data_IF_441231535463
#
_entry.id   IF_441231535463
#
_cell.length_a   1.000
_cell.length_b   1.000
_cell.length_c   1.000
_cell.angle_alpha   90.00
_cell.angle_beta   90.00
_cell.angle_gamma   90.00
#
_symmetry.space_group_name_H-M   'P 1'
#
loop_
_entity.id
_entity.type
_entity.pdbx_description
1 polymer ?
#
# COMPACT_ATOMS: atom_id res chain seq x y z
N UNK A 1 21.67 6.77 40.80
CA UNK A 1 21.48 5.90 39.28
C UNK A 1 21.42 7.11 38.16
N UNK A 2 22.30 7.69 37.42
CA UNK A 2 22.55 8.44 36.68
C UNK A 2 21.82 7.65 35.02
N UNK A 3 20.22 7.70 34.25
CA UNK A 3 20.30 7.22 33.49
C UNK A 3 21.29 7.90 32.04
N UNK A 4 21.77 7.07 31.45
CA UNK A 4 22.52 7.29 30.46
C UNK A 4 21.80 8.66 28.93
N UNK A 5 22.13 9.67 28.79
CA UNK A 5 21.66 10.66 27.36
C UNK A 5 21.42 10.00 26.21
N UNK A 6 20.76 9.32 24.99
CA UNK A 6 20.93 8.93 24.16
C UNK A 6 21.78 9.72 23.28
N UNK A 7 22.94 9.76 23.30
CA UNK A 7 23.89 10.24 22.48
C UNK A 7 23.90 9.00 21.20
N UNK A 8 23.56 9.51 20.16
CA UNK A 8 24.39 9.64 18.48
C UNK A 8 23.43 9.87 17.84
N UNK A 9 23.46 10.76 17.00
CA UNK A 9 22.56 11.54 16.02
C UNK A 9 23.56 11.36 14.97
N UNK A 10 23.56 10.20 14.36
CA UNK A 10 23.93 9.89 13.32
C UNK A 10 23.72 10.82 12.10
N UNK A 11 24.67 12.31 11.27
CA UNK A 11 24.70 12.36 10.36
C UNK A 11 23.35 12.02 9.15
N UNK A 12 22.21 12.16 9.32
CA UNK A 12 21.32 12.38 8.35
C UNK A 12 21.67 12.48 6.93
N UNK A 13 22.34 11.23 6.20
CA UNK A 13 23.14 11.19 4.61
C UNK A 13 21.89 11.78 4.06
N UNK A 14 21.86 12.92 3.19
CA UNK A 14 21.23 13.29 2.53
C UNK A 14 21.48 13.18 0.92
N UNK A 15 20.92 12.71 -0.29
CA UNK A 15 21.45 12.96 -1.31
C UNK A 15 21.44 13.81 -2.25
N UNK A 16 22.46 14.00 -2.78
CA UNK A 16 22.80 15.59 -3.32
C UNK A 16 21.82 16.12 -4.29
N UNK A 17 21.25 14.51 -5.17
CA UNK A 17 19.89 14.68 -6.19
C UNK A 17 18.85 13.71 -5.59
N UNK A 18 18.21 13.99 -5.56
CA UNK A 18 16.55 13.43 -4.69
C UNK A 18 16.03 12.52 -6.25
N UNK A 19 15.71 13.47 -7.10
CA UNK A 19 15.04 12.72 -8.66
C UNK A 19 16.21 12.37 -9.68
N UNK A 20 15.78 11.99 -10.22
CA UNK A 20 16.63 11.17 -11.73
C UNK A 20 15.27 10.67 -12.87
N UNK A 21 16.21 9.75 -13.60
CA UNK A 21 15.31 9.11 -14.65
C UNK A 21 15.97 8.10 -14.81
N UNK A 22 14.83 6.60 -15.62
CA UNK A 22 15.75 5.57 -16.47
C UNK A 22 15.40 6.01 -17.73
N UNK A 23 16.09 5.46 -18.70
CA UNK A 23 15.85 5.23 -19.95
C UNK A 23 14.19 5.33 -20.41
N UNK A 24 13.19 5.04 -19.86
CA UNK A 24 12.17 4.92 -20.54
C UNK A 24 11.32 5.97 -20.47
N UNK A 25 11.55 6.43 -19.18
CA UNK A 25 10.92 7.72 -18.39
C UNK A 25 11.72 8.76 -19.05
N UNK A 26 13.23 9.20 -19.20
CA UNK A 26 13.34 10.07 -19.85
C UNK A 26 13.09 9.97 -21.39
N UNK A 27 12.63 9.10 -22.19
CA UNK A 27 12.44 9.62 -23.55
C UNK A 27 11.08 9.84 -23.37
N UNK A 28 10.19 10.29 -22.59
CA UNK A 28 9.09 10.76 -22.44
C UNK A 28 9.13 12.04 -21.55
N UNK A 29 10.35 12.26 -20.93
CA UNK A 29 10.32 13.91 -20.65
C UNK A 29 10.03 13.51 -18.82
N UNK A 30 9.82 12.24 -18.55
CA UNK A 30 9.11 12.13 -17.27
C UNK A 30 10.18 11.91 -16.19
N UNK A 31 10.41 12.72 -14.94
CA UNK A 31 11.48 12.29 -13.46
C UNK A 31 10.83 11.26 -12.85
N UNK A 32 12.04 10.74 -11.76
CA UNK A 32 11.33 9.72 -10.77
C UNK A 32 12.00 9.73 -9.25
N UNK A 33 11.06 9.67 -9.06
CA UNK A 33 11.97 9.54 -7.53
C UNK A 33 11.51 7.95 -6.96
N UNK A 34 12.64 7.50 -6.57
CA UNK A 34 13.22 6.26 -5.88
C UNK A 34 12.80 5.70 -4.98
N UNK A 35 12.71 4.49 -4.37
CA UNK A 35 12.36 3.49 -3.01
C UNK A 35 12.80 2.41 -3.62
N UNK A 36 13.59 1.80 -2.71
CA UNK A 36 14.07 0.14 -2.73
C UNK A 36 12.49 -0.70 -2.73
N UNK A 37 12.43 -1.56 -3.04
CA UNK A 37 11.28 -2.47 -3.38
C UNK A 37 10.82 -3.42 -2.33
N UNK A 38 10.08 -3.13 -1.73
CA UNK A 38 9.46 -4.58 -0.79
C UNK A 38 9.71 -4.25 0.21
N UNK A 39 10.50 -5.59 1.07
CA UNK A 39 11.09 -5.38 2.11
C UNK A 39 12.46 -5.93 1.91
N UNK A 40 13.44 -5.23 3.08
CA UNK A 40 14.35 -5.93 2.92
C UNK A 40 15.45 -4.77 4.46
N UNK A 41 16.34 -4.61 4.41
CA UNK A 41 17.45 -4.09 5.02
C UNK A 41 18.38 -2.93 4.96
N UNK A 42 18.30 -1.60 5.58
CA UNK A 42 19.46 -1.01 4.93
C UNK A 42 20.56 -1.71 5.87
N UNK A 43 21.61 -0.34 5.37
CA UNK A 43 23.34 -0.54 5.99
C UNK A 43 23.29 -0.73 7.23
N UNK A 44 22.18 0.34 7.61
CA UNK A 44 22.67 0.44 9.53
C UNK A 44 21.88 -0.74 10.31
N UNK A 45 21.53 -2.14 9.53
CA UNK A 45 20.86 -3.19 9.93
C UNK A 45 19.23 -3.14 10.38
N UNK A 46 18.49 -1.78 10.32
CA UNK A 46 17.28 -1.53 10.16
C UNK A 46 16.46 -1.95 9.11
N UNK A 47 15.40 -2.71 9.47
CA UNK A 47 14.10 -3.74 8.40
C UNK A 47 13.37 -2.35 7.80
N UNK A 48 13.03 -2.86 6.68
CA UNK A 48 11.91 -1.63 6.23
C UNK A 48 10.67 -2.78 5.57
N UNK A 49 9.84 -1.98 5.41
CA UNK A 49 8.83 -2.40 4.25
C UNK A 49 8.41 -1.35 3.50
N UNK A 50 8.73 -1.09 2.17
CA UNK A 50 8.26 0.06 1.42
C UNK A 50 6.93 -0.38 0.91
N UNK A 51 6.65 -1.59 0.54
CA UNK A 51 5.30 -2.15 -0.02
C UNK A 51 4.46 -2.54 0.90
N UNK A 52 3.99 -2.73 1.93
CA UNK A 52 3.07 -2.98 3.15
C UNK A 52 1.89 -3.73 2.20
N UNK A 53 1.14 -3.29 1.83
CA UNK A 53 0.18 -4.08 0.57
C UNK A 53 0.68 -5.29 -0.21
N UNK A 54 1.56 -5.80 -0.42
CA UNK A 54 2.44 -5.87 -1.61
C UNK A 54 2.01 -7.87 -1.58
N UNK A 55 1.05 -8.09 -2.30
CA UNK A 55 0.59 -9.33 -2.73
C UNK A 55 1.59 -10.26 -3.37
N UNK A 56 0.97 -10.45 -4.34
CA UNK A 56 1.80 -11.91 -5.68
C UNK A 56 3.09 -10.69 -6.08
N UNK A 57 2.69 -9.88 -6.22
CA UNK A 57 3.86 -8.67 -6.47
C UNK A 57 5.28 -8.85 -5.58
N UNK A 58 4.54 -9.39 -4.54
CA UNK A 58 6.15 -9.92 -3.09
C UNK A 58 7.04 -10.27 -4.19
N UNK A 59 6.30 -11.65 -4.43
CA UNK A 59 7.34 -12.58 -5.45
C UNK A 59 8.18 -12.15 -6.53
N UNK A 60 6.44 -11.66 -7.40
CA UNK A 60 7.07 -11.25 -9.23
C UNK A 60 7.22 -9.64 -9.02
N UNK A 61 7.73 -9.26 -8.10
CA UNK A 61 8.87 -8.03 -8.19
C UNK A 61 9.87 -7.75 -9.33
N UNK A 62 9.15 -6.93 -10.27
CA UNK A 62 10.54 -6.57 -11.21
C UNK A 62 11.63 -6.04 -10.83
N UNK A 63 11.44 -5.17 -9.51
CA UNK A 63 12.62 -4.06 -9.36
C UNK A 63 12.93 -5.34 -8.18
N UNK A 64 13.06 -6.03 -8.01
CA UNK A 64 13.87 -6.89 -7.32
C UNK A 64 14.67 -8.00 -7.97
N UNK A 65 14.50 -7.73 -9.53
CA UNK A 65 15.83 -8.47 -10.47
C UNK A 65 16.51 -7.60 -11.43
N UNK A 66 17.53 -8.04 -12.15
CA UNK A 66 17.78 -7.09 -13.19
C UNK A 66 18.77 -5.86 -12.37
N UNK A 67 18.68 -4.49 -12.85
CA UNK A 67 19.72 -3.50 -12.57
C UNK A 67 19.11 -2.66 -11.20
N UNK A 68 17.69 -3.17 -10.52
CA UNK A 68 17.41 -3.05 -9.81
C UNK A 68 18.64 -3.20 -8.18
N UNK A 69 19.58 -4.34 -8.72
CA UNK A 69 19.89 -4.99 -7.72
C UNK A 69 21.68 -4.52 -8.15
N UNK A 70 22.04 -3.92 -8.84
CA UNK A 70 23.41 -3.57 -9.09
C UNK A 70 23.35 -2.23 -8.06
N UNK A 71 24.70 -2.69 -7.53
CA UNK A 71 25.11 -1.49 -5.92
C UNK A 71 24.70 -0.39 -6.08
N UNK A 72 24.80 0.37 -7.19
CA UNK A 72 25.02 2.03 -7.26
C UNK A 72 23.03 2.23 -7.78
N UNK A 73 22.21 1.42 -7.77
CA UNK A 73 20.80 1.75 -7.99
C UNK A 73 20.35 0.96 -6.47
N UNK A 74 20.73 0.23 -5.77
CA UNK A 74 20.47 -0.50 -4.54
C UNK A 74 20.27 0.86 -3.23
N UNK A 75 21.96 1.25 -3.44
CA UNK A 75 22.67 1.94 -2.97
C UNK A 75 21.50 3.72 -2.30
N UNK A 76 21.31 4.01 -4.27
CA UNK A 76 20.80 5.19 -4.13
C UNK A 76 19.16 4.92 -3.69
N UNK A 77 18.40 4.22 -3.97
CA UNK A 77 17.33 3.59 -3.53
C UNK A 77 17.21 3.70 -1.53
N UNK A 78 18.00 2.91 -0.96
CA UNK A 78 18.42 3.01 0.01
C UNK A 78 18.68 3.78 0.61
N UNK A 79 19.25 5.16 0.03
CA UNK A 79 19.85 6.04 0.64
C UNK A 79 18.70 7.43 1.00
N UNK A 80 17.71 7.48 -0.23
CA UNK A 80 16.47 7.63 -0.82
C UNK A 80 15.49 7.45 0.91
N UNK A 81 15.38 6.54 1.16
CA UNK A 81 14.74 5.48 1.62
C UNK A 81 14.99 6.09 3.37
N UNK A 82 16.32 5.98 3.50
CA UNK A 82 17.27 6.16 4.64
C UNK A 82 16.78 7.80 4.98
N UNK A 83 16.79 8.69 4.37
CA UNK A 83 16.15 9.90 4.63
C UNK A 83 14.88 10.21 4.79
N UNK A 84 14.23 9.96 4.09
CA UNK A 84 12.22 9.92 4.15
C UNK A 84 12.57 9.60 5.93
N UNK A 85 12.87 8.25 6.20
CA UNK A 85 12.51 7.76 7.48
C UNK A 85 13.40 8.45 8.62
N UNK A 86 14.43 9.26 8.60
CA UNK A 86 15.56 9.37 9.33
C UNK A 86 15.10 11.06 9.63
N UNK A 87 14.61 11.81 8.03
CA UNK A 87 14.07 13.17 8.52
C UNK A 87 13.19 13.59 7.24
N UNK A 88 12.04 13.22 7.00
CA UNK A 88 10.87 13.21 6.55
C UNK A 88 10.66 14.97 6.22
N UNK A 89 10.33 15.83 7.17
CA UNK A 89 10.77 17.38 6.92
C UNK A 89 11.50 18.14 6.37
N UNK A 90 12.47 17.34 6.75
CA UNK A 90 14.10 17.72 5.67
C UNK A 90 14.10 17.45 4.34
N UNK A 91 13.68 16.49 4.13
CA UNK A 91 13.56 15.34 3.00
C UNK A 91 12.71 16.44 1.99
N UNK A 92 11.12 16.70 2.78
CA UNK A 92 10.03 17.62 2.46
C UNK A 92 10.70 18.58 1.36
N UNK A 93 11.22 19.44 2.48
CA UNK A 93 12.20 20.95 2.43
C UNK A 93 12.82 20.81 0.46
N UNK A 94 13.44 19.46 0.73
CA UNK A 94 14.96 19.34 -0.23
C UNK A 94 14.00 18.57 -1.47
N UNK A 95 13.20 18.19 -1.57
CA UNK A 95 12.39 17.55 -2.26
C UNK A 95 11.73 19.37 -3.40
N UNK A 96 10.71 20.13 -2.38
CA UNK A 96 10.38 21.45 -2.39
C UNK A 96 11.78 22.55 -3.35
N UNK A 97 12.70 21.94 -2.75
CA UNK A 97 13.95 23.03 -2.99
C UNK A 97 14.33 22.78 -4.85
N UNK A 98 14.79 21.33 -4.92
CA UNK A 98 15.22 20.53 -6.04
C UNK A 98 14.14 20.77 -7.27
N UNK A 99 12.76 20.53 -6.90
CA UNK A 99 11.95 21.33 -7.90
C UNK A 99 11.89 22.07 -8.44
N UNK A 100 12.34 23.36 -7.29
CA UNK A 100 11.88 24.78 -8.00
C UNK A 100 13.12 24.88 -8.86
N UNK A 101 13.89 23.97 -9.37
CA UNK A 101 14.66 24.53 -10.32
C UNK A 101 13.80 24.37 -12.01
N UNK A 102 14.28 25.31 -12.78
CA UNK A 102 13.77 25.50 -13.95
C UNK A 102 12.97 24.84 -14.80
N UNK A 103 13.90 23.52 -14.51
CA UNK A 103 14.34 22.12 -15.47
C UNK A 103 12.67 21.44 -15.11
N UNK A 104 12.45 22.05 -14.46
CA UNK A 104 10.96 20.93 -13.52
C UNK A 104 9.72 22.50 -14.14
N UNK A 105 9.94 23.01 -14.73
CA UNK A 105 8.67 23.96 -15.08
C UNK A 105 7.61 22.91 -16.04
N UNK A 106 6.59 22.29 -15.41
CA UNK A 106 5.45 21.88 -16.30
C UNK A 106 5.91 20.76 -16.30
N UNK A 107 7.13 19.81 -15.44
CA UNK A 107 7.69 18.52 -15.65
C UNK A 107 6.86 17.82 -15.27
N UNK A 108 6.38 16.28 -15.42
CA UNK A 108 5.80 15.41 -15.25
C UNK A 108 6.40 14.19 -14.16
N UNK A 109 6.16 13.78 -12.94
CA UNK A 109 6.80 13.41 -11.76
C UNK A 109 6.70 11.75 -11.51
N UNK A 110 7.08 10.81 -11.74
CA UNK A 110 6.37 9.64 -10.99
C UNK A 110 7.35 9.52 -9.56
N UNK A 111 6.22 9.32 -8.68
CA UNK A 111 6.48 9.12 -7.45
C UNK A 111 6.42 7.22 -7.36
N UNK A 112 7.58 7.13 -7.01
CA UNK A 112 7.87 5.46 -7.24
C UNK A 112 8.23 5.05 -8.70
N UNK A 113 9.13 4.48 -8.94
CA UNK A 113 9.70 3.23 -9.80
C UNK A 113 9.39 2.16 -8.84
N UNK A 114 9.95 2.07 -7.81
CA UNK A 114 9.41 0.77 -6.91
C UNK A 114 9.25 1.31 -5.47
N UNK A 115 8.76 0.37 -4.71
CA UNK A 115 8.83 0.92 -3.67
C UNK A 115 6.45 1.18 -3.49
N UNK A 116 6.62 1.75 -2.57
CA UNK A 116 5.06 2.56 -2.65
C UNK A 116 4.60 3.31 -1.37
N UNK A 117 3.42 3.34 -0.62
CA UNK A 117 3.00 4.50 0.38
C UNK A 117 3.24 4.03 1.30
N UNK A 118 4.31 3.81 2.07
CA UNK A 118 4.60 2.79 3.86
C UNK A 118 3.79 3.49 4.42
N UNK A 119 3.60 5.11 4.74
CA UNK A 119 3.10 5.86 6.02
C UNK A 119 1.91 6.58 5.58
N UNK A 120 1.52 6.99 6.45
CA UNK A 120 0.39 8.59 6.23
C UNK A 120 0.83 9.61 5.85
N UNK A 121 1.73 9.32 7.09
CA UNK A 121 2.44 10.91 7.27
C UNK A 121 3.31 10.79 5.57
N UNK A 122 3.77 9.85 5.44
CA UNK A 122 4.93 10.05 3.80
C UNK A 122 3.84 10.34 2.67
N UNK A 123 2.87 9.87 2.76
CA UNK A 123 1.60 10.26 1.72
C UNK A 123 1.45 11.66 2.00
N UNK A 124 1.27 12.12 3.33
CA UNK A 124 0.97 13.46 3.15
C UNK A 124 1.68 14.47 2.92
N UNK A 125 3.43 13.97 3.08
CA UNK A 125 3.97 14.73 2.61
C UNK A 125 4.17 15.34 1.13
N UNK A 126 3.83 13.84 0.30
CA UNK A 126 3.51 13.79 -1.24
C UNK A 126 2.19 15.00 -1.57
N UNK A 127 1.31 15.03 -0.53
CA UNK A 127 0.07 15.75 -1.03
C UNK A 127 0.34 17.27 -0.68
N UNK A 128 1.37 17.63 0.68
CA UNK A 128 2.00 18.63 0.49
C UNK A 128 2.97 19.57 -0.68
N UNK A 129 3.34 18.54 -0.91
CA UNK A 129 4.78 18.52 -2.10
C UNK A 129 3.62 19.23 -3.59
N UNK A 130 2.72 18.36 -3.89
CA UNK A 130 1.76 18.79 -4.83
C UNK A 130 1.22 19.61 -4.65
N UNK A 131 0.64 20.37 -3.67
CA UNK A 131 -0.17 21.77 -3.63
C UNK A 131 0.81 22.83 -3.53
N UNK A 132 2.04 22.60 -3.52
CA UNK A 132 3.10 23.43 -3.19
C UNK A 132 3.63 23.98 -4.49
N UNK A 133 3.51 22.82 -5.44
CA UNK A 133 3.59 22.75 -6.98
C UNK A 133 2.56 22.31 -7.81
N UNK A 134 1.76 23.66 -8.07
CA UNK A 134 0.90 22.98 -8.88
C UNK A 134 0.63 23.28 -10.45
N UNK A 135 2.44 23.94 -11.29
CA UNK A 135 2.36 23.95 -12.18
C UNK A 135 3.38 22.49 -12.71
N UNK A 136 3.72 21.56 -11.82
CA UNK A 136 4.20 20.59 -11.98
C UNK A 136 2.95 19.47 -12.25
N UNK A 137 3.10 17.98 -12.75
CA UNK A 137 2.17 17.30 -12.64
C UNK A 137 2.61 15.53 -12.09
N UNK A 138 2.18 15.28 -11.13
CA UNK A 138 3.05 14.45 -10.32
C UNK A 138 1.42 12.88 -10.60
N UNK A 139 2.21 12.10 -10.87
CA UNK A 139 1.31 10.51 -10.66
C UNK A 139 2.39 9.48 -9.98
N UNK A 140 1.25 8.62 -9.75
CA UNK A 140 2.07 6.65 -9.14
C UNK A 140 1.06 6.12 -9.61
N UNK A 141 1.52 4.43 -9.13
CA UNK A 141 0.80 3.85 -9.25
C UNK A 141 1.36 2.61 -8.02
N UNK A 142 -0.41 2.77 -7.32
CA UNK A 142 -0.06 2.59 -6.02
C UNK A 142 -0.99 0.95 -5.74
N UNK A 143 -0.63 0.47 -4.53
CA UNK A 143 -1.49 -0.64 -3.96
C UNK A 143 -2.19 -0.75 -2.69
N UNK A 144 -1.68 0.60 -2.07
CA UNK A 144 -2.09 0.96 -0.74
C UNK A 144 -3.75 1.74 -1.18
N UNK A 145 -4.77 0.73 -1.46
CA UNK A 145 -6.25 1.03 -1.58
C UNK A 145 -6.82 2.05 -0.55
N UNK A 146 -7.02 1.23 0.87
CA UNK A 146 -7.20 1.93 2.09
C UNK A 146 -6.63 3.18 1.67
N UNK A 147 -5.21 3.12 2.14
CA UNK A 147 -4.73 4.84 2.26
C UNK A 147 -5.20 5.81 1.58
N UNK A 148 -5.54 5.10 0.48
CA UNK A 148 -5.56 6.44 -0.81
C UNK A 148 -7.11 7.12 -0.67
N UNK A 149 -7.82 6.09 -0.46
CA UNK A 149 -9.65 6.12 -0.33
C UNK A 149 -9.95 7.13 1.12
N UNK A 150 -8.99 6.86 2.34
CA UNK A 150 -8.95 7.71 3.30
C UNK A 150 -8.29 8.95 3.54
N UNK A 151 -7.46 9.17 2.48
CA UNK A 151 -6.61 10.30 3.01
C UNK A 151 -6.46 11.33 1.53
N UNK A 152 -6.66 10.88 0.41
CA UNK A 152 -6.64 11.54 -0.91
C UNK A 152 -7.59 11.53 -1.61
N UNK A 153 -8.80 10.76 -1.68
CA UNK A 153 -9.38 10.60 -2.53
C UNK A 153 -10.98 12.18 -2.19
N UNK A 154 -10.90 12.40 -1.14
CA UNK A 154 -12.01 13.06 -0.38
C UNK A 154 -11.46 14.62 -0.66
N UNK A 155 -10.40 14.84 -1.02
CA UNK A 155 -9.56 16.12 -1.28
C UNK A 155 -8.08 16.23 -1.98
N UNK A 156 -8.16 15.25 -3.55
CA UNK A 156 -6.91 15.17 -4.15
C UNK A 156 -6.44 16.45 -4.80
N UNK A 157 -5.36 16.85 -4.45
CA UNK A 157 -4.51 17.72 -5.65
C UNK A 157 -4.48 17.64 -7.12
N UNK A 158 -5.11 18.70 -7.61
CA UNK A 158 -5.46 18.42 -9.03
C UNK A 158 -5.08 18.09 -10.07
N UNK A 159 -3.51 18.07 -9.47
CA UNK A 159 -2.05 17.84 -10.46
C UNK A 159 -1.36 16.71 -9.70
N UNK A 160 -2.25 15.80 -8.44
CA UNK A 160 -1.88 14.45 -8.41
C UNK A 160 -2.68 13.15 -9.28
N UNK A 161 -2.44 12.77 -9.68
CA UNK A 161 -2.84 11.33 -10.74
C UNK A 161 -2.61 10.29 -10.19
N UNK A 162 -3.48 9.08 -9.94
CA UNK A 162 -3.04 7.89 -9.72
C UNK A 162 -3.41 6.53 -10.36
N UNK A 163 -3.23 5.59 -10.24
CA UNK A 163 -3.63 4.60 -10.74
C UNK A 163 -3.56 2.91 -9.84
N UNK A 164 -4.76 2.67 -9.21
CA UNK A 164 -4.61 1.57 -8.64
C UNK A 164 -3.97 0.17 -9.15
N UNK A 165 -3.19 -0.55 -8.62
CA UNK A 165 -2.41 -1.58 -9.34
C UNK A 165 -2.71 -2.88 -8.48
N UNK A 166 -3.60 -4.16 -9.53
CA UNK A 166 -3.22 -5.25 -9.47
C UNK A 166 -1.92 -6.04 -8.74
N UNK A 167 -2.44 -7.03 -8.12
CA UNK A 167 -1.41 -7.99 -7.43
C UNK A 167 -1.42 -7.04 -5.77
N UNK A 168 -2.13 -6.70 -4.73
CA UNK A 168 -1.96 -6.59 -3.58
C UNK A 168 -2.48 -7.12 -2.76
N UNK A 169 -2.79 -6.77 -1.79
CA UNK A 169 -3.65 -7.44 -0.91
C UNK A 169 -4.81 -6.83 -0.11
N UNK A 170 -5.35 -6.34 -1.00
CA UNK A 170 -6.19 -5.34 -0.96
C UNK A 170 -6.99 -5.05 -2.40
N UNK A 171 -6.62 -5.81 -3.23
CA UNK A 171 -7.56 -5.78 -4.51
C UNK A 171 -8.63 -6.35 -4.82
N UNK A 172 -9.03 -6.72 -3.25
CA UNK A 172 -10.76 -6.95 -3.34
C UNK A 172 -11.24 -5.81 -3.06
N UNK A 173 -10.83 -4.77 -2.88
CA UNK A 173 -11.48 -3.43 -2.83
C UNK A 173 -11.66 -2.59 -4.29
N UNK A 174 -10.97 -3.08 -4.86
CA UNK A 174 -10.85 -2.23 -6.41
C UNK A 174 -12.16 -2.68 -6.66
N UNK A 175 -12.85 -1.55 -7.51
CA UNK A 175 -13.60 -1.57 -8.23
C UNK A 175 -13.73 -1.06 -9.84
N UNK A 176 -13.12 -2.35 -10.89
CA UNK A 176 -12.41 -1.49 -12.48
C UNK A 176 -13.98 -0.76 -13.17
N UNK A 177 -15.00 -0.93 -12.46
CA UNK A 177 -16.04 0.12 -13.58
C UNK A 177 -16.12 1.16 -12.97
N UNK A 178 -15.11 1.40 -11.90
CA UNK A 178 -15.12 3.59 -11.83
C UNK A 178 -13.76 3.63 -11.48
N UNK A 179 -12.77 2.88 -10.77
CA UNK A 179 -11.87 2.54 -10.05
C UNK A 179 -10.56 3.16 -11.81
N UNK A 180 -9.53 3.80 -11.67
CA UNK A 180 -8.81 3.47 -12.75
C UNK A 180 -7.86 2.56 -12.49
N UNK A 181 -7.89 1.56 -12.55
CA UNK A 181 -6.89 -0.17 -12.48
C UNK A 181 -5.68 -0.28 -13.21
N UNK A 182 -4.35 -0.75 -12.88
CA UNK A 182 -3.76 -1.18 -13.79
C UNK A 182 -3.27 -2.84 -13.45
N UNK A 183 -3.11 -3.37 -14.31
CA UNK A 183 -2.72 -4.99 -14.42
C UNK A 183 -1.62 -5.52 -15.07
N UNK A 184 -0.71 -6.29 -14.05
CA UNK A 184 0.13 -7.08 -15.05
C UNK A 184 -0.05 -8.07 -15.95
N UNK A 185 -0.10 -7.91 -16.90
CA UNK A 185 -0.64 -9.35 -18.40
C UNK A 185 1.23 -10.00 -18.65
N UNK A 186 1.13 -11.09 -19.46
CA UNK A 186 2.35 -11.91 -19.67
C UNK A 186 2.44 -11.22 -20.98
N UNK A 187 1.66 -10.37 -21.76
CA UNK A 187 2.32 -9.30 -22.73
C UNK A 187 1.01 -8.88 -23.54
N UNK A 188 1.45 -7.73 -24.78
CA UNK A 188 0.29 -6.88 -25.56
C UNK A 188 -0.72 -7.80 -25.81
N UNK A 189 -0.28 -9.25 -26.05
CA UNK A 189 -1.48 -10.09 -26.65
C UNK A 189 -2.63 -10.53 -25.51
N UNK A 190 -2.52 -10.58 -24.70
CA UNK A 190 -2.87 -10.85 -23.46
C UNK A 190 -3.95 -9.52 -22.71
N UNK A 191 -3.25 -8.60 -23.15
CA UNK A 191 -3.88 -7.20 -23.07
C UNK A 191 -4.84 -6.89 -23.79
N UNK A 192 -4.75 -6.91 -24.94
CA UNK A 192 -5.57 -6.75 -26.31
C UNK A 192 -6.77 -7.71 -25.92
N UNK A 193 -6.41 -8.48 -25.57
CA UNK A 193 -7.71 -10.29 -25.86
C UNK A 193 -8.50 -10.03 -24.27
N UNK A 194 -8.21 -9.23 -23.35
CA UNK A 194 -8.94 -8.92 -22.40
C UNK A 194 -9.66 -7.73 -22.61
N UNK A 195 -9.81 -6.87 -23.24
CA UNK A 195 -9.97 -5.56 -23.73
C UNK A 195 -9.21 -4.61 -22.83
N UNK A 196 -8.47 -4.81 -22.85
CA UNK A 196 -7.42 -3.67 -21.52
C UNK A 196 -6.93 -2.38 -22.58
N UNK A 197 -6.29 -1.64 -22.36
CA UNK A 197 -5.24 -0.46 -22.33
C UNK A 197 -3.71 -0.65 -22.24
N UNK A 198 -3.11 -0.83 -23.38
CA UNK A 198 -1.58 -1.15 -22.86
C UNK A 198 -1.02 0.64 -22.87
N UNK A 199 -0.31 0.87 -21.47
CA UNK A 199 1.07 1.55 -21.69
C UNK A 199 2.23 1.69 -22.14
N UNK A 200 2.70 0.61 -22.46
CA UNK A 200 3.47 0.49 -22.96
C UNK A 200 4.41 1.19 -24.26
N UNK A 201 3.48 2.09 -25.04
CA UNK A 201 4.04 3.44 -26.15
C UNK A 201 4.51 4.31 -24.69
N UNK A 202 3.87 4.84 -23.81
CA UNK A 202 4.14 5.79 -22.37
C UNK A 202 3.86 5.14 -21.30
N UNK A 203 4.32 5.57 -20.37
CA UNK A 203 4.23 5.34 -18.78
C UNK A 203 2.95 6.58 -18.41
N UNK A 204 2.71 7.54 -18.82
CA UNK A 204 1.49 7.95 -19.13
C UNK A 204 0.22 8.01 -19.16
N UNK A 205 0.47 6.69 -20.32
CA UNK A 205 -1.06 6.34 -20.51
C UNK A 205 -1.60 5.81 -19.24
N UNK A 206 -0.71 5.46 -18.00
CA UNK A 206 -1.33 4.93 -16.89
C UNK A 206 -2.29 5.39 -16.29
N UNK A 207 -2.37 6.98 -16.72
CA UNK A 207 -2.91 8.02 -15.80
C UNK A 207 -3.97 8.94 -17.01
N UNK A 208 -3.60 8.92 -17.90
CA UNK A 208 -3.67 9.94 -19.34
C UNK A 208 -5.44 8.73 -20.20
N UNK A 209 -4.57 7.41 -20.17
CA UNK A 209 -5.24 7.24 -20.71
C UNK A 209 -6.24 6.46 -20.64
N UNK A 210 -7.14 5.44 -21.39
CA UNK A 210 -8.43 4.46 -20.80
C UNK A 210 -8.13 4.26 -19.27
N UNK A 211 -9.31 3.85 -18.47
CA UNK A 211 -8.89 3.48 -17.14
C UNK A 211 -8.46 2.10 -16.36
N UNK A 212 -8.65 1.26 -17.52
CA UNK A 212 -8.21 -0.24 -17.67
C UNK A 212 -7.17 -0.45 -18.26
N UNK A 213 -5.71 -0.17 -17.31
CA UNK A 213 -4.38 -0.15 -18.00
C UNK A 213 -3.90 -1.57 -17.64
N UNK A 214 -3.33 -1.86 -18.72
CA UNK A 214 -2.43 -2.88 -19.25
C UNK A 214 -1.18 -3.02 -19.29
N UNK A 215 -0.11 -3.81 -17.89
CA UNK A 215 1.19 -3.80 -18.33
C UNK A 215 1.39 -4.78 -18.77
N UNK A 216 2.14 -4.91 -20.17
CA UNK A 216 2.83 -6.23 -20.05
C UNK A 216 4.34 -6.35 -19.48
N UNK A 217 4.33 -7.68 -18.96
CA UNK A 217 5.42 -7.99 -17.88
C UNK A 217 6.77 -7.97 -18.45
N UNK A 218 7.85 -7.63 -17.51
CA UNK A 218 8.97 -7.95 -18.33
C UNK A 218 9.39 -9.19 -18.21
N UNK A 219 9.97 -9.50 -19.52
CA UNK A 219 10.86 -10.36 -20.08
C UNK A 219 11.50 -11.08 -19.22
N UNK A 220 11.38 -11.66 -18.19
CA UNK A 220 11.88 -12.17 -17.17
C UNK A 220 11.26 -13.51 -16.97
N UNK A 221 12.32 -14.90 -17.73
CA UNK A 221 11.23 -16.04 -17.73
C UNK A 221 10.89 -16.98 -16.64
N UNK A 222 11.64 -16.36 -15.21
CA UNK A 222 11.08 -16.73 -14.34
C UNK A 222 9.69 -16.94 -13.75
N UNK A 223 9.15 -15.13 -13.81
CA UNK A 223 7.98 -14.50 -13.50
C UNK A 223 7.04 -15.20 -14.79
N UNK A 224 7.45 -15.14 -15.93
CA UNK A 224 6.69 -15.71 -16.88
C UNK A 224 6.23 -17.02 -16.93
N UNK A 225 7.06 -17.80 -16.45
CA UNK A 225 6.72 -19.15 -15.75
C UNK A 225 5.93 -19.30 -14.95
N UNK A 226 5.82 -18.31 -14.05
CA UNK A 226 5.35 -18.19 -12.68
C UNK A 226 4.08 -17.75 -13.18
N UNK A 227 3.65 -16.84 -13.99
CA UNK A 227 2.37 -16.32 -14.19
C UNK A 227 1.63 -17.33 -14.88
N UNK A 228 2.28 -18.23 -15.79
CA UNK A 228 1.52 -19.39 -16.56
C UNK A 228 0.37 -18.38 -17.63
N UNK A 229 0.72 -17.60 -18.02
CA UNK A 229 -0.23 -16.13 -19.11
C UNK A 229 -1.36 -15.93 -18.32
N UNK A 230 -1.67 -16.04 -16.91
CA UNK A 230 -2.30 -15.28 -16.40
C UNK A 230 -1.87 -13.67 -15.58
N UNK A 231 -2.24 -12.73 -15.93
CA UNK A 231 -2.50 -11.44 -15.11
C UNK A 231 -2.23 -11.48 -13.71
N UNK A 232 -2.05 -10.54 -12.76
CA UNK A 232 -1.75 -10.46 -11.10
C UNK A 232 -2.76 -9.98 -10.75
N UNK A 233 -4.14 -10.11 -11.14
CA UNK A 233 -5.35 -9.97 -10.16
C UNK A 233 -5.69 -11.30 -10.30
N UNK A 234 -5.18 -12.32 -11.29
CA UNK A 234 -6.13 -13.24 -11.47
C UNK A 234 -5.01 -14.41 -10.46
N UNK A 235 -3.44 -14.00 -10.16
CA UNK A 235 -2.82 -14.68 -9.27
C UNK A 235 -3.10 -14.03 -8.04
N UNK A 236 -3.39 -13.41 -8.05
CA UNK A 236 -3.84 -13.07 -6.08
C UNK A 236 -4.86 -13.26 -5.89
N UNK A 237 -6.50 -13.38 -6.95
CA UNK A 237 -7.12 -14.02 -6.42
C UNK A 237 -7.64 -15.44 -5.74
N UNK A 238 -6.22 -16.16 -6.47
CA UNK A 238 -6.41 -17.54 -6.31
C UNK A 238 -5.20 -17.60 -4.91
N UNK A 239 -4.72 -16.59 -4.41
CA UNK A 239 -3.50 -16.55 -3.51
C UNK A 239 -4.70 -16.51 -2.28
N UNK A 240 -5.21 -15.33 -2.13
CA UNK A 240 -6.36 -15.55 -1.20
C UNK A 240 -7.80 -15.86 -1.19
N UNK A 241 -8.13 -16.93 -2.29
CA UNK A 241 -8.82 -18.47 -2.21
C UNK A 241 -8.44 -19.19 -1.45
N UNK A 242 -6.52 -19.52 -1.49
CA UNK A 242 -5.49 -20.56 -0.69
C UNK A 242 -5.49 -20.02 0.53
N UNK A 243 -5.31 -18.63 0.95
CA UNK A 243 -5.43 -18.13 2.02
C UNK A 243 -6.88 -18.31 2.94
N UNK A 244 -7.66 -18.36 2.26
CA UNK A 244 -8.91 -18.17 3.06
C UNK A 244 -9.65 -19.98 3.67
N UNK A 245 -9.14 -20.62 2.42
CA UNK A 245 -9.39 -21.78 2.54
C UNK A 245 -8.67 -23.01 4.11
N UNK A 246 -7.04 -22.21 3.82
CA UNK A 246 -6.39 -22.57 4.67
C UNK A 246 -6.75 -22.16 6.54
N UNK A 247 -6.90 -20.98 6.66
CA UNK A 247 -7.48 -20.03 7.78
C UNK A 247 -9.29 -20.99 8.13
N UNK A 248 -10.23 -21.06 7.28
CA UNK A 248 -10.99 -22.21 7.64
C UNK A 248 -10.45 -23.62 7.89
N UNK A 249 -10.05 -24.63 7.39
CA UNK A 249 -9.49 -25.59 8.10
C UNK A 249 -8.89 -25.28 9.20
N UNK A 250 -7.87 -24.38 9.68
CA UNK A 250 -7.65 -24.15 10.81
C UNK A 250 -8.36 -23.66 11.99
N UNK A 251 -9.21 -23.20 11.44
CA UNK A 251 -10.16 -23.05 12.65
C UNK A 251 -11.51 -24.23 12.73
N UNK A 252 -11.39 -25.06 11.75
CA UNK A 252 -12.51 -26.19 11.65
C UNK A 252 -12.24 -27.54 13.02
N UNK A 253 -10.63 -27.22 12.82
CA UNK A 253 -9.89 -28.18 13.52
C UNK A 253 -9.94 -27.80 15.45
N UNK A 254 -10.04 -26.54 15.73
CA UNK A 254 -10.24 -26.25 16.64
C UNK A 254 -11.25 -26.40 17.43
N UNK A 255 -11.93 -27.45 17.82
CA UNK A 255 -13.01 -27.61 18.91
C UNK A 255 -13.85 -28.93 18.87
N UNK A 256 -13.42 -30.28 19.26
CA UNK A 256 -13.90 -31.05 20.04
C UNK A 256 -13.44 -31.78 20.95
N UNK A 257 -13.95 -31.05 22.06
CA UNK A 257 -14.09 -31.10 23.44
C UNK A 257 -15.14 -31.76 23.36
N UNK A 258 -15.37 -32.75 23.96
CA UNK A 258 -16.43 -33.93 23.78
C UNK A 258 -16.65 -33.80 25.48
N UNK A 259 -17.42 -32.54 25.95
CA UNK A 259 -18.01 -32.56 27.47
C UNK A 259 -18.94 -33.63 27.53
N UNK A 260 -17.83 -35.06 28.06
CA UNK A 260 -18.51 -35.80 28.87
C UNK A 260 -19.66 -35.42 29.98
N UNK A 261 -20.93 -35.68 29.49
CA UNK A 261 -21.93 -35.54 31.05
C UNK A 261 -21.77 -36.74 31.95
N UNK A 262 -20.73 -36.16 32.81
CA UNK A 262 -21.20 -37.12 34.48
C UNK A 262 -22.18 -36.53 35.17
N UNK A 263 -23.12 -37.45 35.23
CA UNK A 263 -24.41 -37.50 36.08
C UNK A 263 -24.28 -37.52 37.12
N UNK A 264 -24.79 -36.72 37.53
CA UNK A 264 -24.28 -37.09 39.75
C UNK A 264 -26.09 -36.84 40.07
N UNK A 265 -26.34 -38.14 41.01
CA UNK A 265 -27.51 -38.76 41.77
C UNK A 265 -27.86 -37.40 42.81
N UNK A 266 -29.24 -37.19 42.94
CA UNK A 266 -29.41 -36.63 43.85
C UNK A 266 -28.98 -36.56 45.99
N UNK A 267 -28.78 -35.54 46.18
CA UNK A 267 -28.60 -35.87 48.01
C UNK A 267 -29.83 -35.01 47.90
N UNK A 268 -29.95 -35.34 49.46
CA UNK A 268 -31.31 -35.19 50.28
C UNK A 268 -31.47 -33.96 50.89
N UNK A 269 -32.56 -33.38 51.06
CA UNK A 269 -33.54 -32.43 52.11
C UNK A 269 -32.75 -32.26 53.70
N UNK A 270 -32.41 -31.20 54.00
CA UNK A 270 -33.05 -30.19 54.93
C UNK A 270 -32.65 -29.29 54.86
N UNK A 271 -33.67 -28.15 55.34
CA UNK A 271 -34.71 -27.90 56.20
C UNK A 271 -34.31 -26.24 57.18
N UNK A 272 -34.93 -25.24 56.64
CA UNK A 272 -34.54 -23.91 57.66
C UNK A 272 -35.08 -22.85 57.26
N UNK A 273 -36.27 -22.11 57.43
CA UNK A 273 -37.23 -20.99 57.07
C UNK A 273 -36.36 -19.72 57.23
N UNK A 274 -37.32 -18.61 56.32
CA UNK A 274 -38.24 -17.84 56.43
C UNK A 274 -37.25 -16.42 56.60
N UNK A 275 -37.44 -15.59 55.84
CA UNK A 275 -38.86 -14.79 55.91
C UNK A 275 -38.55 -13.62 54.92
N UNK A 276 -39.21 -12.91 54.18
CA UNK A 276 -39.66 -11.27 53.58
C UNK A 276 -39.41 -11.36 52.08
N UNK A 277 -39.96 -11.22 51.44
CA UNK A 277 -41.11 -10.24 50.84
C UNK A 277 -40.68 -8.28 50.13
N UNK A 278 -41.24 -8.92 48.89
CA UNK A 278 -41.98 -8.31 48.52
C UNK A 278 -41.31 -6.62 47.75
N UNK A 279 -41.06 -6.39 46.51
CA UNK A 279 -41.77 -5.82 45.47
C UNK A 279 -41.32 -5.76 44.07
N UNK A 280 -41.89 -5.92 43.07
CA UNK A 280 -41.18 -5.50 41.82
C UNK A 280 -42.33 -3.83 41.73
N UNK A 281 -41.81 -2.38 41.12
CA UNK A 281 -42.11 -1.66 40.26
C UNK A 281 -41.36 -1.36 38.90
N UNK A 282 -41.91 -1.81 37.84
CA UNK A 282 -41.73 -0.60 36.19
C UNK A 282 -42.62 0.33 36.70
N UNK A 283 -42.27 1.34 36.23
CA UNK A 283 -42.92 2.25 35.32
C UNK A 283 -41.80 3.33 34.84
N UNK A 284 -42.11 3.63 33.36
CA UNK A 284 -42.04 4.72 32.27
C UNK A 284 -41.51 6.30 32.67
N UNK A 285 -41.17 6.97 31.81
CA UNK A 285 -41.84 8.11 31.22
C UNK A 285 -39.64 8.67 31.08
N UNK A 286 -39.81 9.48 29.65
CA UNK A 286 -40.14 10.44 29.04
C UNK A 286 -39.19 10.81 27.96
N UNK A 287 -39.43 11.21 26.79
CA UNK A 287 -38.41 11.94 25.70
C UNK A 287 -38.94 13.46 26.32
N UNK A 288 -37.86 14.60 25.91
CA UNK A 288 -38.40 15.62 25.09
C UNK A 288 -37.86 15.83 23.69
N UNK A 289 -38.53 16.07 22.69
CA UNK A 289 -38.22 16.89 21.32
C UNK A 289 -37.50 17.77 20.57
N UNK A 290 -36.92 18.12 19.74
CA UNK A 290 -36.49 19.25 19.34
C UNK A 290 -36.81 20.61 19.23
N UNK A 291 -36.38 21.80 19.93
CA UNK A 291 -37.22 23.02 19.89
C UNK A 291 -36.04 23.86 18.84
N UNK A 292 -36.46 24.06 17.92
CA UNK A 292 -35.76 25.28 16.86
C UNK A 292 -35.64 26.62 17.53
N UNK A 293 -34.36 27.49 17.10
CA UNK A 293 -34.11 29.15 17.18
C UNK A 293 -33.30 29.37 16.42
#
# INVERSE_FOLDING_TARGET
MTNPTPTTDSPVTRPKRLLTQNRELRAIGVWNWTLPAWAGRLPDGRTYNTCPSAGICARLCYARQGTYLWPVVRNKHQANLAFVLDDLPGWEAAMLAELSAKRFNGAWIRIHDSGDFFSDDYLRAWLRICRARPDLHLYCYTKEVDRFRRIVEADPPPNFLWVYSYGGTQDRDLNPGVDRVADVFADEQAIADAGWSSQEASDLLAVLGPHLVGIPANRIRAFLKAMQGRRFSDLQADADAARAARRRRTCGTGRAHVSGTIAHAPARVSGGRSSGAVRAATVHSEEPGPGQG
#
